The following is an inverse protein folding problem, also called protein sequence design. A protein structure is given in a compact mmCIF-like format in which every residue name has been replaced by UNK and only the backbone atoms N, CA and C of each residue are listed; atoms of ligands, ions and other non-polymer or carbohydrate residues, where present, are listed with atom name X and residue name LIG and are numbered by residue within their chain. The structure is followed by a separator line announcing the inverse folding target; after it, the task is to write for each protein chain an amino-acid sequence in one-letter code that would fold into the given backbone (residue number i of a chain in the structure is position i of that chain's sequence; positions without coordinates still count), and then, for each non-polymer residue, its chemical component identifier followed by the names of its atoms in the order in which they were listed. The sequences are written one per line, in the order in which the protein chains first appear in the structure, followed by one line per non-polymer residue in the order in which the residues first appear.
data_IF_247474682247
#
_entry.id   IF_247474682247
#
_cell.length_a   1.000
_cell.length_b   1.000
_cell.length_c   1.000
_cell.angle_alpha   90.00
_cell.angle_beta   90.00
_cell.angle_gamma   90.00
#
_symmetry.space_group_name_H-M   'P 1'
#
loop_
_entity.id
_entity.type
_entity.pdbx_description
1 polymer ?
#
# COMPACT_ATOMS: atom_id res chain seq x y z
N UNK A 1 -20.54 77.16 29.15
CA UNK A 1 -21.58 76.45 30.42
C UNK A 1 -22.44 75.33 29.83
N UNK A 2 -22.18 74.25 30.64
CA UNK A 2 -22.80 73.10 30.77
C UNK A 2 -23.46 72.02 29.32
N UNK A 3 -22.36 71.06 29.66
CA UNK A 3 -22.83 69.74 28.93
C UNK A 3 -23.94 69.14 29.14
N UNK A 4 -24.79 68.92 27.90
CA UNK A 4 -25.70 67.43 28.56
C UNK A 4 -25.26 66.20 27.26
N UNK A 5 -24.95 65.22 27.95
CA UNK A 5 -23.94 63.36 27.23
C UNK A 5 -25.86 62.74 26.93
N UNK A 6 -25.32 61.60 26.40
CA UNK A 6 -26.24 60.35 26.27
C UNK A 6 -27.23 60.37 25.40
N UNK A 7 -27.44 59.53 24.16
CA UNK A 7 -27.94 58.47 24.21
C UNK A 7 -27.09 57.33 22.62
N UNK A 8 -26.44 56.37 23.63
CA UNK A 8 -25.59 55.35 22.84
C UNK A 8 -26.24 54.73 22.19
N UNK A 9 -26.22 54.17 20.82
CA UNK A 9 -26.84 52.84 20.33
C UNK A 9 -25.77 52.20 19.82
N UNK A 10 -26.01 50.68 20.43
CA UNK A 10 -24.87 50.11 20.21
C UNK A 10 -26.13 48.96 19.20
N UNK A 11 -25.79 49.30 17.75
CA UNK A 11 -26.54 48.18 17.11
C UNK A 11 -25.76 46.77 16.72
N UNK A 12 -25.33 45.81 17.60
CA UNK A 12 -24.63 44.61 17.62
C UNK A 12 -25.58 43.73 16.82
N UNK A 13 -25.70 43.85 14.88
CA UNK A 13 -25.88 43.22 13.95
C UNK A 13 -25.00 41.88 13.77
N UNK A 14 -25.40 40.87 14.86
CA UNK A 14 -24.72 39.54 14.41
C UNK A 14 -25.46 39.03 13.06
N UNK A 15 -25.28 39.14 11.58
CA UNK A 15 -25.55 38.50 10.29
C UNK A 15 -24.64 37.43 9.95
N UNK A 16 -25.70 36.37 10.58
CA UNK A 16 -25.12 34.73 10.57
C UNK A 16 -25.32 34.75 8.85
N UNK A 17 -24.77 34.78 8.15
CA UNK A 17 -24.27 35.03 6.47
C UNK A 17 -24.59 33.34 6.28
N UNK A 18 -25.52 32.19 5.50
CA UNK A 18 -25.13 31.07 5.40
C UNK A 18 -24.15 30.29 5.06
N UNK A 19 -24.29 29.30 4.90
CA UNK A 19 -23.21 27.94 4.42
C UNK A 19 -23.31 28.45 2.91
N UNK A 20 -22.02 28.69 2.08
CA UNK A 20 -22.31 28.19 0.62
C UNK A 20 -20.84 27.42 0.51
N UNK A 21 -21.09 25.76 1.20
CA UNK A 21 -19.60 25.13 1.26
C UNK A 21 -19.69 24.67 -0.56
N UNK A 22 -19.18 25.71 -1.12
CA UNK A 22 -18.16 25.25 -2.20
C UNK A 22 -17.59 24.05 -2.23
N UNK A 23 -17.73 22.99 -3.11
CA UNK A 23 -16.80 21.53 -2.82
C UNK A 23 -15.30 21.66 -2.04
N UNK A 24 -14.95 21.72 -0.97
CA UNK A 24 -13.59 21.74 -0.41
C UNK A 24 -13.15 20.83 -0.91
N UNK A 25 -12.63 20.93 -2.32
CA UNK A 25 -11.76 20.03 -2.72
C UNK A 25 -10.27 20.38 -2.16
N UNK A 26 -10.41 19.00 -1.54
CA UNK A 26 -8.71 18.79 -0.47
C UNK A 26 -7.76 18.88 -2.07
N UNK A 27 -7.20 20.10 -2.07
CA UNK A 27 -6.10 19.74 -3.06
C UNK A 27 -4.96 19.84 -1.86
N UNK A 28 -4.20 18.72 -1.71
CA UNK A 28 -3.17 18.41 -1.12
C UNK A 28 -1.75 19.34 -2.03
N UNK A 29 -1.44 20.22 -1.06
CA UNK A 29 -0.52 20.96 -1.40
C UNK A 29 0.55 20.92 -1.17
N UNK A 30 1.67 19.73 -1.74
CA UNK A 30 2.92 19.78 -1.49
C UNK A 30 4.00 21.71 -0.99
N UNK A 31 3.23 21.91 -1.63
CA UNK A 31 4.02 23.29 -1.50
C UNK A 31 3.84 23.83 -0.25
N UNK A 32 4.00 23.90 1.41
CA UNK A 32 4.16 25.03 2.41
C UNK A 32 4.40 24.48 2.92
N UNK A 33 5.41 25.57 3.56
CA UNK A 33 6.71 25.54 4.72
C UNK A 33 6.13 25.61 5.98
N UNK A 34 4.82 24.45 6.41
CA UNK A 34 4.89 24.64 7.93
C UNK A 34 5.13 23.66 8.22
N UNK A 35 5.49 23.15 9.69
CA UNK A 35 6.02 21.93 10.90
C UNK A 35 4.84 20.93 9.67
N UNK A 36 3.52 21.06 9.79
CA UNK A 36 2.36 20.20 8.77
C UNK A 36 2.59 19.25 7.88
N UNK A 37 3.25 20.17 6.73
CA UNK A 37 3.97 19.93 5.55
C UNK A 37 4.70 18.58 5.28
N UNK A 38 5.45 18.41 6.37
CA UNK A 38 6.81 16.95 6.72
C UNK A 38 6.21 15.71 7.58
N UNK A 39 5.43 15.15 6.41
CA UNK A 39 5.30 13.72 6.07
C UNK A 39 3.97 13.23 5.61
N UNK A 40 4.25 13.72 4.36
CA UNK A 40 3.91 12.58 3.01
C UNK A 40 4.91 11.17 3.50
N UNK A 41 3.91 10.16 4.22
CA UNK A 41 4.62 9.02 4.60
C UNK A 41 4.86 8.27 3.02
N UNK A 42 5.99 7.95 2.14
CA UNK A 42 6.11 7.53 1.11
C UNK A 42 5.68 5.93 1.46
N UNK A 43 5.23 4.87 0.24
CA UNK A 43 4.92 3.99 0.53
C UNK A 43 6.40 2.91 0.36
N UNK A 44 7.39 2.28 0.70
CA UNK A 44 8.45 1.41 0.64
C UNK A 44 8.66 0.69 -0.93
N UNK A 45 9.47 0.07 -1.17
CA UNK A 45 10.05 -0.47 -2.05
C UNK A 45 9.51 -2.08 -1.52
N UNK A 46 9.16 -3.36 -2.67
CA UNK A 46 9.28 -4.10 -2.08
C UNK A 46 10.30 -4.97 -1.83
N UNK A 47 10.95 -5.76 -1.23
CA UNK A 47 12.10 -6.39 -1.08
C UNK A 47 11.82 -7.31 -2.26
N UNK A 48 13.49 -7.79 -2.85
CA UNK A 48 13.67 -8.78 -3.73
C UNK A 48 13.04 -10.32 -2.79
N UNK A 49 12.18 -11.58 -3.12
CA UNK A 49 11.95 -12.01 -3.06
C UNK A 49 12.86 -13.96 -3.36
N UNK A 50 13.16 -13.97 -2.19
CA UNK A 50 14.38 -15.44 -2.34
C UNK A 50 13.33 -16.84 -2.60
N UNK A 51 13.26 -17.22 -3.70
CA UNK A 51 12.42 -18.08 -4.42
C UNK A 51 13.15 -19.63 -4.27
N UNK A 52 13.25 -20.52 -3.96
CA UNK A 52 13.07 -21.70 -3.78
C UNK A 52 12.30 -22.61 -4.42
N UNK A 53 12.46 -23.80 -5.34
CA UNK A 53 11.89 -24.74 -6.01
C UNK A 53 11.91 -25.96 -5.81
N UNK A 54 10.93 -27.02 -6.10
CA UNK A 54 11.13 -28.77 -5.70
C UNK A 54 9.73 -28.98 -6.09
N UNK A 55 10.01 -30.55 -6.75
CA UNK A 55 9.34 -30.88 -7.60
C UNK A 55 8.46 -31.73 -6.35
N UNK A 56 7.36 -32.21 -6.76
CA UNK A 56 6.34 -33.07 -5.68
C UNK A 56 5.45 -33.88 -6.35
N UNK A 57 5.72 -35.21 -5.99
CA UNK A 57 5.10 -36.30 -7.21
C UNK A 57 3.29 -36.08 -6.27
N UNK A 58 2.72 -35.77 -8.12
CA UNK A 58 1.26 -35.67 -7.47
C UNK A 58 0.97 -33.90 -7.22
N UNK A 59 1.97 -33.20 -7.32
CA UNK A 59 1.10 -31.80 -6.97
C UNK A 59 2.06 -30.97 -7.93
N UNK A 60 3.18 -31.49 -8.34
CA UNK A 60 3.73 -30.51 -9.61
C UNK A 60 4.90 -29.77 -9.08
N UNK A 61 5.63 -29.13 -9.61
CA UNK A 61 6.20 -27.52 -9.07
C UNK A 61 5.90 -27.03 -7.78
N UNK A 62 6.35 -27.01 -7.33
CA UNK A 62 6.15 -26.22 -5.97
C UNK A 62 7.03 -24.65 -5.77
N UNK A 63 6.84 -23.73 -5.90
CA UNK A 63 7.84 -22.66 -5.74
C UNK A 63 8.02 -21.77 -4.37
N UNK A 64 8.93 -21.92 -3.29
CA UNK A 64 8.16 -21.47 -2.02
C UNK A 64 9.02 -19.66 -2.14
N UNK A 65 8.27 -19.10 -1.97
CA UNK A 65 8.46 -17.83 -1.84
C UNK A 65 8.87 -17.23 -0.56
N UNK A 66 10.16 -16.65 -0.41
CA UNK A 66 10.29 -15.39 1.27
C UNK A 66 10.91 -14.18 0.92
N UNK A 67 10.37 -13.38 1.88
CA UNK A 67 10.65 -12.01 1.85
C UNK A 67 10.46 -10.98 3.42
N UNK A 68 11.68 -10.50 3.39
CA UNK A 68 11.34 -9.51 4.82
C UNK A 68 10.03 -8.55 4.97
N UNK A 69 9.86 -8.62 6.37
CA UNK A 69 8.54 -7.58 5.88
C UNK A 69 8.78 -5.78 5.33
N UNK A 70 8.14 -5.39 5.07
CA UNK A 70 7.70 -3.74 4.65
C UNK A 70 7.54 -3.16 5.83
N UNK A 71 8.35 -2.31 5.81
CA UNK A 71 7.90 -1.02 6.78
C UNK A 71 7.57 0.40 6.45
N UNK A 72 6.48 0.73 6.66
CA UNK A 72 6.39 2.46 6.47
C UNK A 72 7.46 3.48 7.37
N UNK A 73 7.62 4.68 7.23
CA UNK A 73 8.69 5.27 7.25
C UNK A 73 8.13 5.67 8.93
N UNK A 74 7.28 5.70 9.31
CA UNK A 74 6.92 5.77 11.05
C UNK A 74 7.00 4.44 11.84
N UNK A 75 7.65 3.63 10.88
CA UNK A 75 8.13 2.01 11.66
C UNK A 75 6.72 0.80 11.88
N UNK A 76 5.81 1.44 10.91
CA UNK A 76 4.30 0.07 11.32
C UNK A 76 4.65 -0.47 9.82
N UNK A 77 4.19 -2.15 9.88
CA UNK A 77 4.51 -2.95 8.97
C UNK A 77 3.36 -2.39 7.83
N UNK A 78 3.41 -2.87 6.68
CA UNK A 78 2.34 -2.98 5.51
C UNK A 78 1.30 -4.23 6.12
N UNK A 79 0.46 -3.84 5.19
CA UNK A 79 -0.72 -4.84 5.85
C UNK A 79 -0.70 -5.52 4.48
N UNK A 80 -0.20 -6.01 3.97
CA UNK A 80 -0.29 -6.99 2.63
C UNK A 80 0.97 -6.73 1.67
N UNK A 81 0.63 -7.85 0.49
CA UNK A 81 1.44 -7.47 -0.73
C UNK A 81 1.03 -8.18 -2.31
N UNK A 82 1.41 -7.28 -3.46
CA UNK A 82 1.00 -8.01 -4.38
C UNK A 82 2.28 -8.49 -4.73
N UNK A 83 1.74 -9.96 -5.09
CA UNK A 83 2.85 -11.02 -5.78
C UNK A 83 2.68 -10.90 -7.07
N UNK A 84 3.59 -10.97 -8.24
CA UNK A 84 3.82 -10.99 -9.68
C UNK A 84 4.69 -11.83 -9.86
N UNK A 85 4.26 -12.88 -10.77
CA UNK A 85 5.36 -13.98 -11.38
C UNK A 85 5.33 -13.74 -13.06
N UNK A 86 6.89 -13.80 -13.25
CA UNK A 86 6.44 -14.08 -14.68
C UNK A 86 7.55 -15.19 -15.37
N UNK A 87 7.33 -15.60 -16.48
CA UNK A 87 7.97 -17.01 -17.02
C UNK A 87 8.49 -16.09 -18.68
N UNK A 88 9.92 -16.23 -18.61
CA UNK A 88 10.17 -15.76 -20.04
C UNK A 88 9.63 -14.46 -20.50
N UNK A 89 9.62 -13.76 -19.34
CA UNK A 89 9.44 -12.39 -19.34
C UNK A 89 7.64 -11.74 -19.27
N UNK A 90 7.10 -12.95 -19.46
CA UNK A 90 5.33 -13.06 -19.72
C UNK A 90 4.65 -13.38 -18.43
N UNK A 91 4.02 -11.72 -18.45
CA UNK A 91 3.37 -11.84 -16.87
C UNK A 91 2.26 -13.34 -17.06
N UNK A 92 2.00 -13.90 -15.84
CA UNK A 92 1.25 -14.93 -15.21
C UNK A 92 0.21 -14.08 -14.41
N UNK A 93 -1.13 -14.51 -15.15
CA UNK A 93 -1.99 -13.67 -14.07
C UNK A 93 -2.65 -14.64 -12.98
N UNK A 94 -2.01 -15.69 -12.86
CA UNK A 94 -2.35 -16.64 -11.49
C UNK A 94 -1.06 -17.48 -10.91
N UNK A 95 -1.45 -17.10 -9.03
CA UNK A 95 -0.57 -17.70 -8.45
C UNK A 95 -1.14 -17.94 -7.25
N UNK A 96 -0.90 -19.12 -6.29
CA UNK A 96 -1.53 -19.69 -5.22
C UNK A 96 -0.99 -18.82 -3.79
N UNK A 97 -0.14 -17.92 -4.21
CA UNK A 97 0.28 -16.49 -3.41
C UNK A 97 -0.81 -15.76 -2.73
N UNK A 98 -1.74 -15.63 -3.94
CA UNK A 98 -3.26 -14.67 -3.93
C UNK A 98 -4.01 -14.82 -2.60
N UNK A 99 -3.47 -13.88 -1.33
CA UNK A 99 -4.47 -13.93 -0.49
C UNK A 99 -5.56 -13.40 -0.61
N UNK A 100 -6.64 -13.30 0.16
CA UNK A 100 -8.08 -12.83 0.07
C UNK A 100 -8.05 -11.46 -0.46
N UNK A 101 -8.65 -11.25 -1.47
CA UNK A 101 -8.89 -10.02 -2.21
C UNK A 101 -8.93 -8.91 -0.55
N UNK A 102 -9.13 -7.98 -0.38
CA UNK A 102 -9.50 -6.95 0.55
C UNK A 102 -9.68 -6.01 0.12
N UNK A 103 -10.64 -5.43 -0.17
CA UNK A 103 -10.69 -4.04 -0.71
C UNK A 103 -11.17 -3.54 -1.75
N UNK A 104 -11.19 -4.60 -2.92
CA UNK A 104 -11.51 -4.87 -4.23
C UNK A 104 -10.29 -3.84 -5.46
N UNK A 105 -9.48 -3.89 -4.77
CA UNK A 105 -7.87 -3.37 -5.64
C UNK A 105 -7.83 -4.74 -6.85
N UNK A 106 -8.51 -5.25 -7.33
CA UNK A 106 -8.65 -6.12 -8.59
C UNK A 106 -7.62 -7.27 -9.45
N UNK A 107 -6.77 -7.24 -8.22
CA UNK A 107 -5.73 -8.40 -8.03
C UNK A 107 -5.97 -9.12 -6.50
N UNK A 108 -5.51 -10.08 -6.24
CA UNK A 108 -4.90 -10.87 -5.36
C UNK A 108 -4.29 -10.12 -3.99
N UNK A 109 -4.19 -9.90 -3.16
CA UNK A 109 -3.36 -9.51 -2.39
C UNK A 109 -3.06 -10.54 -0.94
N UNK A 110 -1.67 -11.09 -1.12
CA UNK A 110 -1.12 -11.47 0.35
C UNK A 110 -1.06 -10.80 0.95
N UNK A 111 -2.37 -11.30 2.56
CA UNK A 111 -2.59 -10.94 3.46
C UNK A 111 -1.78 -11.46 4.77
N UNK A 112 -0.65 -11.17 5.20
CA UNK A 112 -0.16 -11.92 6.41
C UNK A 112 -0.86 -11.73 8.13
N UNK A 113 -0.89 -13.62 7.68
CA UNK A 113 -1.27 -13.63 8.90
C UNK A 113 -1.03 -13.08 10.39
N UNK A 114 0.32 -12.74 10.83
CA UNK A 114 0.91 -11.61 11.58
C UNK A 114 1.63 -10.68 10.85
N UNK A 115 1.20 -9.35 10.89
CA UNK A 115 1.61 -8.08 10.00
C UNK A 115 2.85 -7.68 10.57
N UNK A 116 3.16 -8.21 12.51
CA UNK A 116 4.43 -7.93 12.89
C UNK A 116 5.92 -9.07 12.91
N UNK A 117 5.68 -10.09 11.77
CA UNK A 117 6.28 -10.87 11.40
C UNK A 117 7.46 -10.30 11.01
N UNK A 118 8.88 -10.50 10.93
CA UNK A 118 10.22 -9.67 10.77
C UNK A 118 10.23 -10.49 9.18
N UNK A 119 9.44 -11.78 8.34
CA UNK A 119 9.71 -12.38 7.15
C UNK A 119 7.90 -12.53 6.84
N UNK A 120 7.79 -13.14 5.32
CA UNK A 120 6.57 -13.64 5.02
C UNK A 120 7.23 -14.98 4.21
N UNK A 121 6.28 -15.86 4.16
CA UNK A 121 6.41 -16.83 3.33
C UNK A 121 5.26 -17.14 2.63
N UNK A 122 5.50 -17.51 1.52
CA UNK A 122 4.19 -18.13 0.32
C UNK A 122 4.68 -19.25 -0.21
N UNK A 123 3.57 -20.32 -0.69
CA UNK A 123 3.80 -21.46 -1.36
C UNK A 123 2.65 -21.39 -3.01
N UNK A 124 3.83 -20.92 -3.86
CA UNK A 124 3.02 -21.47 -5.56
C UNK A 124 2.76 -22.71 -5.79
N UNK A 125 2.38 -23.02 -6.21
CA UNK A 125 2.05 -24.33 -7.26
C UNK A 125 1.65 -24.34 -8.66
N UNK A 126 2.45 -25.22 -9.21
CA UNK A 126 2.30 -25.34 -10.69
C UNK A 126 2.61 -27.14 -11.34
N UNK A 127 1.39 -26.89 -12.23
CA UNK A 127 1.33 -28.34 -12.91
C UNK A 127 2.45 -28.49 -14.04
N UNK A 128 2.90 -27.42 -14.59
CA UNK A 128 3.51 -26.92 -15.67
C UNK A 128 5.06 -26.80 -15.16
N UNK A 129 6.12 -27.50 -15.94
CA UNK A 129 7.45 -27.06 -15.44
C UNK A 129 7.82 -25.83 -15.98
N UNK A 130 7.94 -25.06 -15.44
CA UNK A 130 8.37 -23.69 -15.28
C UNK A 130 9.41 -23.57 -14.78
N UNK A 131 10.84 -23.68 -15.78
CA UNK A 131 12.10 -23.76 -15.05
C UNK A 131 12.61 -22.41 -14.88
N UNK A 132 11.68 -21.34 -15.59
CA UNK A 132 12.37 -19.78 -15.13
C UNK A 132 11.15 -18.79 -14.53
N UNK A 133 10.45 -19.79 -13.58
CA UNK A 133 9.99 -18.45 -12.99
C UNK A 133 10.45 -17.64 -11.94
N UNK A 134 10.13 -16.39 -12.35
CA UNK A 134 10.66 -15.20 -11.82
C UNK A 134 9.37 -14.59 -10.88
N UNK A 135 9.68 -13.97 -9.42
CA UNK A 135 8.36 -13.49 -8.63
C UNK A 135 8.62 -11.73 -8.30
N UNK A 136 8.26 -11.10 -8.23
CA UNK A 136 7.77 -9.71 -7.62
C UNK A 136 7.49 -9.52 -6.23
N UNK A 137 7.46 -8.71 -5.34
CA UNK A 137 6.60 -8.50 -4.17
C UNK A 137 6.90 -6.97 -4.18
N UNK A 138 5.34 -6.80 -4.09
CA UNK A 138 4.95 -5.20 -4.03
C UNK A 138 4.24 -5.13 -2.73
N UNK A 139 4.53 -3.77 -1.74
CA UNK A 139 3.83 -3.88 -0.29
C UNK A 139 2.75 -3.03 -0.71
N UNK A 140 1.67 -3.07 0.04
CA UNK A 140 0.21 -2.44 0.31
C UNK A 140 -0.17 -2.39 1.47
N UNK A 141 -0.75 -1.21 1.89
CA UNK A 141 -0.98 -0.82 2.93
C UNK A 141 -2.30 -0.13 2.38
N UNK A 142 -3.33 -0.32 2.84
CA UNK A 142 -4.35 -0.85 2.43
C UNK A 142 -5.12 -0.04 0.95
N UNK A 143 -5.16 0.79 0.73
CA UNK A 143 -5.26 1.50 -0.78
C UNK A 143 -4.01 1.79 -1.07
N UNK A 144 -2.83 1.97 -0.77
CA UNK A 144 -1.63 2.06 -1.23
C UNK A 144 -0.62 1.23 -1.46
N UNK A 145 -0.33 1.56 -2.96
CA UNK A 145 0.41 0.32 -3.05
C UNK A 145 1.83 1.43 -3.53
N UNK A 146 3.22 0.27 -3.05
CA UNK A 146 4.36 0.74 -3.23
C UNK A 146 4.59 0.54 -4.03
N UNK A 147 6.49 0.48 -4.69
CA UNK A 147 6.74 0.02 -5.66
C UNK A 147 7.25 -1.56 -5.91
N UNK A 148 7.01 -1.89 -6.96
CA UNK A 148 7.58 -3.18 -6.74
C UNK A 148 8.97 -3.90 -6.52
N UNK A 149 9.21 -4.70 -6.15
CA UNK A 149 10.70 -5.42 -5.99
C UNK A 149 11.07 -5.25 -7.56
N UNK A 150 12.38 -5.70 -7.61
CA UNK A 150 13.21 -6.54 -9.15
C UNK A 150 12.77 -7.33 -8.94
N UNK A 151 12.99 -8.49 -9.89
CA UNK A 151 12.57 -9.46 -10.21
C UNK A 151 13.73 -10.54 -8.80
N UNK A 152 13.06 -11.75 -8.64
CA UNK A 152 14.26 -12.77 -7.92
C UNK A 152 14.78 -13.34 -9.53
N UNK A 153 15.68 -13.86 -8.93
CA UNK A 153 16.84 -14.96 -10.07
C UNK A 153 15.95 -15.63 -10.20
N UNK A 154 16.32 -16.31 -11.36
CA UNK A 154 15.21 -17.89 -11.55
C UNK A 154 15.22 -18.74 -10.77
N UNK A 155 14.51 -19.51 -10.55
CA UNK A 155 14.71 -20.79 -9.43
C UNK A 155 15.64 -21.84 -10.63
N UNK A 156 16.78 -22.38 -10.23
CA UNK A 156 17.42 -23.63 -10.51
C UNK A 156 16.62 -24.72 -10.19
#
# INVERSE_FOLDING_TARGET
MLARLTTAVITFVCSFAVLAAGPVQAAWSSAGAGLAAQTATAMPSGPTPTVTMSYSLGVGYIYRLTWPASMLHAGRPVTGYRISRSVGGSLLGIGTCSGVTVTGLGAPIYVPSDVGADAYTCTDVSLVPLTAVRYTVTPVYEKWVGTASPWSMPTS
#
